data_IF_392874791092
#
_entry.id   IF_392874791092
#
_cell.length_a   1.000
_cell.length_b   1.000
_cell.length_c   1.000
_cell.angle_alpha   90.00
_cell.angle_beta   90.00
_cell.angle_gamma   90.00
#
_symmetry.space_group_name_H-M   'P 1'
#
loop_
_entity.id
_entity.type
_entity.pdbx_description
1 polymer ?
#
# COMPACT_ATOMS: atom_id res chain seq x y z
N UNK A 1 -2.70 28.98 5.58
CA UNK A 1 -1.87 28.90 4.28
C UNK A 1 -2.19 27.45 4.40
N UNK A 2 -2.90 26.39 3.59
CA UNK A 2 -3.36 24.55 3.35
C UNK A 2 -1.67 24.46 3.04
N UNK A 3 -1.12 23.76 4.11
CA UNK A 3 -0.63 22.86 3.93
C UNK A 3 -0.16 22.14 2.38
N UNK A 4 0.55 22.14 1.60
CA UNK A 4 0.62 21.14 0.30
C UNK A 4 1.10 19.96 0.62
N UNK A 5 0.22 19.04 0.41
CA UNK A 5 0.73 17.80 0.55
C UNK A 5 1.99 17.49 -0.02
N UNK A 6 2.85 16.86 0.09
CA UNK A 6 4.28 16.67 -0.76
C UNK A 6 3.64 15.67 -1.75
N UNK A 7 4.68 15.66 -2.80
CA UNK A 7 4.15 15.09 -3.91
C UNK A 7 4.09 13.81 -3.87
N UNK A 8 4.97 13.12 -2.95
CA UNK A 8 5.46 11.80 -2.54
C UNK A 8 4.52 11.65 -1.26
N UNK A 9 4.05 11.95 -0.61
CA UNK A 9 3.03 11.39 0.12
C UNK A 9 1.75 11.22 -0.58
N UNK A 10 1.79 12.06 -1.33
CA UNK A 10 0.29 12.07 -2.52
C UNK A 10 0.55 11.27 -3.13
N UNK A 11 1.28 10.46 -4.11
CA UNK A 11 1.36 9.32 -4.63
C UNK A 11 1.36 8.04 -4.31
N UNK A 12 2.20 7.79 -2.73
CA UNK A 12 1.84 6.90 -1.56
C UNK A 12 0.82 6.36 -1.55
N UNK A 13 0.31 7.72 -0.88
CA UNK A 13 -1.24 7.35 -0.34
C UNK A 13 -1.94 6.49 -1.58
N UNK A 14 -1.57 7.30 -2.84
CA UNK A 14 -3.00 7.05 -4.23
C UNK A 14 -2.07 5.29 -4.55
N UNK A 15 -0.71 4.95 -3.99
CA UNK A 15 -0.50 3.68 -3.95
C UNK A 15 -1.03 2.84 -3.09
N UNK A 16 -0.95 2.89 -2.13
CA UNK A 16 -2.03 2.44 -0.71
C UNK A 16 -3.35 2.46 -1.01
N UNK A 17 -4.35 3.60 -1.53
CA UNK A 17 -5.39 3.34 -1.81
C UNK A 17 -5.51 2.25 -3.12
N UNK A 18 -4.99 2.14 -3.97
CA UNK A 18 -5.15 1.16 -4.91
C UNK A 18 -4.45 0.08 -4.59
N UNK A 19 -4.16 -0.44 -4.16
CA UNK A 19 -3.55 -1.49 -3.66
C UNK A 19 -4.90 -2.32 -2.68
N UNK A 20 -5.54 -1.48 -2.00
CA UNK A 20 -6.39 -1.92 -1.18
C UNK A 20 -7.54 -1.61 -2.03
N UNK A 21 -7.79 -1.26 -3.12
CA UNK A 21 -8.85 -1.84 -4.05
C UNK A 21 -8.46 -3.42 -4.88
N UNK A 22 -7.33 -3.82 -5.40
CA UNK A 22 -6.62 -4.42 -5.56
C UNK A 22 -6.88 -5.76 -4.57
N UNK A 23 -6.59 -5.34 -3.45
CA UNK A 23 -6.98 -6.62 -2.33
C UNK A 23 -8.29 -7.07 -2.17
N UNK A 24 -9.17 -5.67 -2.00
CA UNK A 24 -10.96 -6.21 -2.18
C UNK A 24 -11.55 -6.94 -3.19
N UNK A 25 -10.99 -5.70 -4.61
CA UNK A 25 -11.56 -6.80 -5.75
C UNK A 25 -11.05 -8.41 -5.90
N UNK A 26 -10.01 -8.84 -5.04
CA UNK A 26 -9.27 -10.38 -5.25
C UNK A 26 -9.86 -10.95 -3.94
N UNK A 27 -10.11 -10.88 -3.05
CA UNK A 27 -10.44 -11.22 -1.54
C UNK A 27 -11.42 -10.87 -0.98
N UNK A 28 -12.22 -9.81 -1.24
CA UNK A 28 -13.43 -9.25 -0.69
C UNK A 28 -13.42 -8.79 0.65
N UNK A 29 -11.88 -8.52 0.94
CA UNK A 29 -11.24 -8.33 2.14
C UNK A 29 -10.25 -7.42 1.81
N UNK A 30 -10.38 -6.40 2.71
CA UNK A 30 -8.80 -5.55 3.10
C UNK A 30 -7.48 -6.60 4.03
N UNK A 31 -7.46 -7.68 2.95
CA UNK A 31 -6.46 -8.59 3.71
C UNK A 31 -5.40 -8.95 2.68
N UNK A 32 -4.56 -8.93 2.84
CA UNK A 32 -3.00 -10.07 1.83
C UNK A 32 -2.93 -11.28 2.79
N UNK A 33 -3.28 -12.21 1.76
CA UNK A 33 -3.42 -13.74 2.11
C UNK A 33 -1.51 -13.88 2.04
N UNK A 34 -1.11 -14.12 3.10
CA UNK A 34 0.67 -14.87 3.16
C UNK A 34 0.54 -16.17 3.79
N UNK A 35 1.63 -16.77 3.54
CA UNK A 35 1.54 -18.22 3.57
C UNK A 35 1.70 -18.32 5.08
N UNK A 36 2.05 -17.76 6.02
CA UNK A 36 1.59 -17.73 7.32
C UNK A 36 0.22 -17.21 7.93
N UNK A 37 -0.27 -17.06 7.46
CA UNK A 37 -1.91 -16.00 7.72
C UNK A 37 -2.14 -15.05 6.81
N UNK A 38 -3.31 -14.34 7.27
CA UNK A 38 -3.79 -13.65 6.55
C UNK A 38 -3.33 -12.21 7.47
N UNK A 39 -2.52 -10.77 6.47
CA UNK A 39 -2.40 -9.63 7.38
C UNK A 39 -3.87 -8.62 6.84
N UNK A 40 -4.09 -8.56 7.96
CA UNK A 40 -5.18 -7.30 7.86
C UNK A 40 -4.81 -6.36 7.52
N UNK A 41 -4.83 -5.13 6.58
CA UNK A 41 -4.55 -3.80 6.48
C UNK A 41 -5.29 -2.66 6.09
N UNK A 42 -4.92 -1.65 5.80
CA UNK A 42 -5.61 -0.48 5.94
C UNK A 42 -4.68 0.45 4.72
N UNK A 43 -4.94 1.06 4.38
CA UNK A 43 -4.72 2.12 3.90
C UNK A 43 -3.51 3.26 4.45
N UNK A 44 -3.87 3.61 5.49
CA UNK A 44 -2.95 4.31 6.38
C UNK A 44 -1.70 3.33 6.65
N UNK A 45 -1.58 2.13 6.80
CA UNK A 45 -1.05 1.01 7.45
C UNK A 45 0.01 0.96 6.17
N UNK A 46 -0.63 0.71 5.03
CA UNK A 46 0.20 0.27 3.76
C UNK A 46 1.24 1.65 3.45
N UNK A 47 0.46 3.13 3.34
CA UNK A 47 1.21 4.34 2.90
C UNK A 47 2.53 4.33 4.06
N UNK A 48 2.20 4.29 5.92
CA UNK A 48 3.12 4.26 6.47
C UNK A 48 4.56 3.27 6.36
N UNK A 49 3.89 2.30 6.02
CA UNK A 49 4.84 1.25 5.71
C UNK A 49 6.00 1.26 4.64
N UNK A 50 5.04 1.79 3.66
CA UNK A 50 5.64 1.75 2.40
C UNK A 50 6.77 3.34 2.50
N UNK A 51 6.15 4.56 2.81
CA UNK A 51 6.89 5.35 2.52
C UNK A 51 8.03 5.75 3.93
N UNK A 52 7.63 4.97 5.28
CA UNK A 52 9.18 4.76 5.57
C UNK A 52 10.54 3.78 5.22
N UNK A 53 10.05 2.53 4.62
CA UNK A 53 10.64 1.73 3.86
C UNK A 53 11.30 2.70 2.89
N UNK A 54 10.68 3.32 1.65
CA UNK A 54 11.26 3.96 0.80
C UNK A 54 11.97 5.24 0.84
N UNK A 55 11.41 5.97 1.93
CA UNK A 55 12.56 7.07 2.66
C UNK A 55 13.62 6.78 2.96
N UNK A 56 14.10 5.63 3.57
CA UNK A 56 15.18 5.24 3.96
C UNK A 56 16.46 5.07 2.66
N UNK A 57 15.82 5.17 1.80
CA UNK A 57 16.77 4.98 0.36
C UNK A 57 16.53 6.02 -0.68
N UNK A 58 15.24 6.86 -0.53
CA UNK A 58 15.12 7.82 -1.89
C UNK A 58 15.13 8.79 -1.21
N UNK A 59 15.62 10.29 -2.13
CA UNK A 59 14.64 11.72 -1.71
C UNK A 59 13.23 11.85 -2.32
N UNK A 60 12.67 12.53 -1.82
CA UNK A 60 11.14 12.63 -1.81
C UNK A 60 11.14 13.15 -3.39
N UNK A 61 11.66 13.46 -4.06
CA UNK A 61 11.51 13.74 -5.67
C UNK A 61 11.59 12.24 -6.33
N UNK A 62 12.81 11.78 -5.81
CA UNK A 62 12.67 10.35 -6.07
C UNK A 62 11.60 9.15 -5.67
N UNK A 63 10.98 9.41 -4.58
CA UNK A 63 9.94 8.69 -3.82
C UNK A 63 8.47 8.76 -4.69
N UNK A 64 8.41 10.14 -5.11
CA UNK A 64 7.31 10.40 -5.74
C UNK A 64 7.10 10.30 -7.46
N UNK A 65 8.52 9.94 -7.86
CA UNK A 65 8.74 9.40 -9.10
C UNK A 65 8.17 7.51 -9.74
N UNK A 66 8.90 7.19 -7.94
CA UNK A 66 9.05 5.73 -7.74
C UNK A 66 7.53 5.17 -7.74
N UNK A 67 6.47 5.85 -6.72
CA UNK A 67 5.09 5.90 -6.65
C UNK A 67 4.42 5.78 -8.04
N UNK A 68 5.00 6.98 -8.59
CA UNK A 68 3.76 7.39 -9.97
C UNK A 68 4.32 5.88 -10.86
N UNK A 69 5.51 5.52 -11.14
CA UNK A 69 5.44 4.59 -11.97
C UNK A 69 4.61 3.13 -11.52
N UNK A 70 4.11 3.10 -10.40
CA UNK A 70 3.49 1.51 -10.13
C UNK A 70 2.20 2.18 -10.01
N UNK A 71 1.72 3.36 -10.75
CA UNK A 71 0.13 3.24 -10.79
C UNK A 71 -0.18 3.25 -12.30
N UNK A 72 -1.36 2.85 -12.96
CA UNK A 72 -1.54 3.11 -14.09
C UNK A 72 -1.89 4.93 -14.36
N UNK A 73 -1.82 5.39 -15.44
CA UNK A 73 -2.24 6.57 -15.57
C UNK A 73 -3.85 7.13 -15.17
N UNK A 74 -3.69 8.16 -14.46
CA UNK A 74 -4.89 8.41 -13.98
C UNK A 74 -6.16 8.92 -15.07
N UNK A 75 -5.28 9.16 -15.80
CA UNK A 75 -5.90 10.26 -17.44
C UNK A 75 -6.81 9.10 -18.22
N UNK A 76 -8.02 8.47 -18.13
CA UNK A 76 -8.69 7.40 -18.65
C UNK A 76 -9.93 7.57 -19.02
N UNK A 77 -10.08 7.38 -20.51
CA UNK A 77 -11.31 7.59 -20.95
C UNK A 77 -12.30 6.77 -20.28
N UNK A 78 -13.67 7.37 -19.65
CA UNK A 78 -14.92 6.86 -18.92
C UNK A 78 -15.13 5.88 -19.93
N UNK A 79 -15.72 4.72 -19.29
CA UNK A 79 -16.50 4.16 -19.98
C UNK A 79 -17.98 4.58 -20.75
N UNK A 80 -18.23 3.90 -21.93
CA UNK A 80 -19.44 4.44 -22.76
C UNK A 80 -20.94 4.80 -21.85
N UNK A 81 -20.86 3.89 -20.99
CA UNK A 81 -22.11 4.04 -20.05
C UNK A 81 -22.24 4.37 -18.72
N UNK A 82 -21.03 5.68 -18.82
CA UNK A 82 -20.92 6.17 -17.34
C UNK A 82 -21.36 7.70 -17.58
N UNK A 83 -22.43 7.74 -17.02
CA UNK A 83 -22.92 9.60 -16.99
C UNK A 83 -22.68 10.57 -16.37
N UNK A 84 -21.83 10.58 -15.18
CA UNK A 84 -20.61 11.43 -14.78
C UNK A 84 -19.48 10.91 -14.29
N UNK A 85 -18.62 11.54 -14.08
CA UNK A 85 -17.39 11.76 -13.33
C UNK A 85 -17.17 12.22 -12.28
N UNK A 86 -17.03 11.40 -11.08
CA UNK A 86 -17.07 11.92 -9.62
C UNK A 86 -16.22 12.02 -9.34
N UNK A 87 -14.97 11.31 -10.17
CA UNK A 87 -13.46 10.55 -9.45
C UNK A 87 -13.58 9.45 -10.20
N UNK A 88 -12.11 9.47 -10.28
CA UNK A 88 -11.50 7.89 -10.69
C UNK A 88 -10.71 7.16 -9.49
N UNK A 89 -11.18 5.60 -9.05
CA UNK A 89 -10.07 5.40 -8.45
C UNK A 89 -8.73 5.02 -8.62
N UNK A 90 -8.09 5.26 -8.42
CA UNK A 90 -6.40 5.09 -8.64
C UNK A 90 -6.55 2.86 -8.46
N UNK A 91 -5.34 3.13 -9.75
CA UNK A 91 -5.10 1.28 -10.03
C UNK A 91 -3.57 1.40 -10.03
N UNK A 92 -3.15 0.04 -9.81
CA UNK A 92 -1.78 -0.33 -9.68
C UNK A 92 -2.00 -0.63 -11.42
N UNK A 93 -0.64 -1.09 -11.76
CA UNK A 93 0.12 -1.23 -13.41
C UNK A 93 0.54 -2.98 -12.40
N UNK A 94 0.82 -3.86 -13.80
CA UNK A 94 0.88 -4.78 -13.54
C UNK A 94 2.55 -4.86 -12.92
N UNK A 95 3.02 -4.12 -12.31
CA UNK A 95 4.57 -3.72 -11.73
C UNK A 95 4.23 -3.09 -10.41
N UNK A 96 3.28 -2.10 -10.35
CA UNK A 96 2.12 -2.05 -8.97
C UNK A 96 2.35 -2.74 -8.19
N UNK A 97 2.07 -4.34 -9.08
CA UNK A 97 0.76 -5.40 -8.36
C UNK A 97 1.87 -6.42 -7.64
N UNK A 98 2.66 -6.66 -8.38
CA UNK A 98 3.82 -7.53 -8.08
C UNK A 98 4.70 -6.99 -6.92
N UNK A 99 5.02 -5.45 -7.36
CA UNK A 99 5.89 -4.93 -5.98
C UNK A 99 5.55 -5.03 -4.72
N UNK A 100 4.16 -4.56 -4.57
CA UNK A 100 2.97 -4.25 -3.46
C UNK A 100 2.54 -6.01 -3.17
N UNK A 101 2.65 -6.45 -3.42
CA UNK A 101 2.77 -8.21 -3.00
C UNK A 101 3.51 -8.67 -2.38
N UNK A 102 4.85 -8.39 -3.41
CA UNK A 102 6.20 -8.99 -2.79
C UNK A 102 6.95 -8.06 -1.31
N UNK A 103 6.64 -6.89 -1.83
CA UNK A 103 6.52 -5.81 -0.57
C UNK A 103 5.51 -6.66 0.96
N UNK A 104 4.20 -6.92 1.21
CA UNK A 104 3.86 -7.07 2.07
C UNK A 104 3.87 -8.64 2.30
N UNK A 105 4.78 -9.64 1.05
CA UNK A 105 5.37 -10.68 1.54
C UNK A 105 6.96 -11.14 2.31
N UNK A 106 7.66 -9.51 2.00
CA UNK A 106 8.84 -9.30 2.74
C UNK A 106 8.16 -8.92 4.03
N UNK A 107 7.50 -8.14 4.28
CA UNK A 107 6.92 -7.52 5.59
C UNK A 107 6.27 -8.92 6.78
N UNK A 108 5.41 -9.77 5.50
CA UNK A 108 5.41 -11.09 6.60
C UNK A 108 6.31 -11.75 7.05
N UNK A 109 7.36 -12.07 6.20
CA UNK A 109 8.34 -13.29 6.83
C UNK A 109 8.84 -12.33 8.19
N UNK A 110 9.59 -11.20 7.90
CA UNK A 110 9.61 -10.27 8.82
C UNK A 110 8.87 -10.47 10.50
N UNK A 111 7.83 -9.95 10.55
CA UNK A 111 7.24 -10.35 11.18
C UNK A 111 7.46 -12.08 12.06
N UNK A 112 7.66 -12.81 10.98
CA UNK A 112 7.39 -13.95 11.53
C UNK A 112 8.90 -14.20 12.28
N UNK A 113 10.17 -13.48 11.82
CA UNK A 113 11.33 -13.67 12.35
C UNK A 113 12.07 -13.15 13.53
N UNK A 114 10.73 -11.98 13.79
CA UNK A 114 10.94 -10.95 15.45
C UNK A 114 9.86 -10.58 16.11
N UNK A 115 8.67 -10.84 15.17
CA UNK A 115 7.35 -10.98 15.74
C UNK A 115 6.77 -11.91 17.39
N UNK A 116 5.70 -11.09 17.90
CA UNK A 116 5.65 -11.40 19.77
C UNK A 116 4.39 -12.31 18.75
N UNK A 117 4.24 -13.83 19.13
CA UNK A 117 3.01 -15.24 19.00
C UNK A 117 2.14 -14.37 20.51
N UNK A 118 0.92 -13.99 19.73
CA UNK A 118 -0.16 -14.00 21.03
C UNK A 118 -0.88 -14.80 21.06
N UNK A 119 -1.61 -15.25 22.46
CA UNK A 119 -2.29 -16.34 22.82
C UNK A 119 -3.41 -16.57 21.89
N UNK A 120 -4.06 -16.02 20.84
CA UNK A 120 -5.01 -15.94 20.51
C UNK A 120 -4.42 -16.08 18.63
N UNK A 121 -3.32 -16.59 18.70
CA UNK A 121 -2.59 -16.98 17.21
C UNK A 121 -2.25 -15.72 16.46
N UNK A 122 -2.48 -14.87 16.77
CA UNK A 122 -1.87 -13.68 15.73
C UNK A 122 -0.11 -13.28 16.46
N UNK A 123 0.40 -12.35 14.98
CA UNK A 123 1.55 -12.05 15.96
C UNK A 123 1.66 -10.20 16.03
N UNK A 124 1.93 -9.81 17.20
CA UNK A 124 2.38 -8.57 17.30
C UNK A 124 3.89 -7.85 17.11
N UNK A 125 4.21 -6.67 16.94
CA UNK A 125 5.50 -6.49 16.66
C UNK A 125 5.83 -6.37 17.70
N UNK A 126 7.61 -6.70 18.33
CA UNK A 126 8.14 -6.79 19.61
C UNK A 126 7.92 -5.12 20.33
N UNK A 127 7.75 -5.10 21.81
CA UNK A 127 7.47 -3.84 22.36
C UNK A 127 8.61 -2.89 22.28
N UNK A 128 9.82 -3.46 21.43
CA UNK A 128 10.92 -2.53 21.59
C UNK A 128 10.63 -1.58 20.54
N UNK A 129 9.68 -1.93 19.55
CA UNK A 129 8.97 -1.09 18.37
C UNK A 129 8.66 0.07 18.34
N UNK A 130 7.88 0.62 19.51
CA UNK A 130 7.14 1.28 20.20
C UNK A 130 7.76 2.23 21.31
N UNK A 131 8.95 1.69 21.70
CA UNK A 131 9.49 3.25 22.52
C UNK A 131 10.59 4.10 21.65
#
# INVERSE_FOLDING_TARGET
MGDKTPAHEFFCWRVAEAYCYYLFRNNHALIYRHMFGDIQVNQHFISGLLDGRIGEKLNERSQATFYYKLLKPFDRTPDKNVIFVGGVAPELNRRGIRYMNSFLREFGMMLIDIGVKNVNGTISLPDDFMA
#
